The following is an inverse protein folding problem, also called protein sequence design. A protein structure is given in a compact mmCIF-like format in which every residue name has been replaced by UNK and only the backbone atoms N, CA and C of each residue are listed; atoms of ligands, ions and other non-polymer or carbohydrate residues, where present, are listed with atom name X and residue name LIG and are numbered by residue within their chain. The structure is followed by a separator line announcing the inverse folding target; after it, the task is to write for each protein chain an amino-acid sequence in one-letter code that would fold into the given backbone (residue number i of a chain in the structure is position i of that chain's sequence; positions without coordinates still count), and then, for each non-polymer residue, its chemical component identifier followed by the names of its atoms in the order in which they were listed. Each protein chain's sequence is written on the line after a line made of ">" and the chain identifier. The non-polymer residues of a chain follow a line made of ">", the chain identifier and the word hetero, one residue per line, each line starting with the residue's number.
data_IF_572110705711
#
_entry.id   IF_572110705711
#
_cell.length_a   1.000
_cell.length_b   1.000
_cell.length_c   1.000
_cell.angle_alpha   90.00
_cell.angle_beta   90.00
_cell.angle_gamma   90.00
#
_symmetry.space_group_name_H-M   'P 1'
#
loop_
_entity.id
_entity.type
_entity.pdbx_description
1 polymer ?
#
# COMPACT_ATOMS: atom_id res chain seq x y z
N UNK A 1 7.66 -8.95 -5.66
CA UNK A 1 8.17 -8.26 -5.00
C UNK A 1 8.49 -6.67 -5.14
N UNK A 2 9.74 -6.17 -5.70
CA UNK A 2 9.43 -4.96 -5.99
C UNK A 2 8.07 -3.60 -6.50
N UNK A 3 7.32 -4.11 -6.83
CA UNK A 3 5.54 -3.26 -6.86
C UNK A 3 5.37 -3.12 -5.69
N UNK A 4 5.41 -4.48 -4.75
CA UNK A 4 5.03 -4.50 -3.25
C UNK A 4 6.04 -3.41 -2.33
N UNK A 5 6.98 -4.03 -2.37
CA UNK A 5 7.88 -2.63 -1.86
C UNK A 5 7.52 -1.21 -1.81
N UNK A 6 7.56 -1.13 -3.05
CA UNK A 6 7.22 0.01 -3.75
C UNK A 6 6.05 0.73 -3.12
N UNK A 7 4.67 -0.37 -3.23
CA UNK A 7 3.51 0.36 -3.10
C UNK A 7 3.59 0.48 -1.08
N UNK A 8 4.13 -0.76 -0.58
CA UNK A 8 4.28 -0.55 0.84
C UNK A 8 4.71 0.97 1.44
N UNK A 9 6.12 1.07 0.56
CA UNK A 9 6.80 2.54 1.00
C UNK A 9 5.60 3.94 1.00
N UNK A 10 5.17 3.25 -0.36
CA UNK A 10 3.81 4.67 -0.96
C UNK A 10 2.90 4.91 0.14
N UNK A 11 2.38 3.71 0.75
CA UNK A 11 1.20 3.49 1.83
C UNK A 11 1.80 4.42 2.93
N UNK A 12 2.86 4.36 3.12
CA UNK A 12 3.88 4.10 4.81
C UNK A 12 3.64 5.35 4.74
N UNK A 13 4.54 6.06 4.21
CA UNK A 13 5.24 7.45 3.78
C UNK A 13 4.69 8.67 3.14
N UNK A 14 4.86 9.20 3.50
CA UNK A 14 4.38 10.80 2.49
C UNK A 14 5.06 11.08 1.23
N UNK A 15 6.32 11.06 1.22
CA UNK A 15 7.65 10.91 0.34
C UNK A 15 8.47 9.33 0.23
N UNK A 16 8.31 9.26 -1.24
CA UNK A 16 9.29 7.95 -1.33
C UNK A 16 10.48 8.46 -2.48
N UNK A 17 11.48 7.69 -1.90
CA UNK A 17 12.66 8.08 -3.21
C UNK A 17 13.05 6.65 -3.16
N UNK A 18 13.55 6.76 -4.31
CA UNK A 18 14.32 5.40 -5.08
C UNK A 18 15.21 5.51 -4.94
N UNK A 19 16.64 4.73 -5.40
CA UNK A 19 17.52 5.00 -6.09
C UNK A 19 17.47 4.40 -7.34
N UNK A 20 18.42 5.46 -8.79
CA UNK A 20 18.45 5.00 -9.78
C UNK A 20 18.65 4.32 -10.53
N UNK A 21 17.68 3.08 -11.60
CA UNK A 21 18.22 2.07 -11.82
C UNK A 21 16.99 0.97 -10.59
N UNK A 22 16.50 1.64 -9.37
CA UNK A 22 15.80 0.71 -8.48
C UNK A 22 14.55 0.12 -10.39
N UNK A 23 13.78 0.85 -10.83
CA UNK A 23 12.66 1.30 -12.11
C UNK A 23 13.23 0.24 -12.66
N UNK A 24 14.45 -0.04 -13.17
CA UNK A 24 14.61 -1.28 -14.06
C UNK A 24 15.75 -2.17 -13.38
N UNK A 25 15.18 -2.77 -11.93
CA UNK A 25 15.98 -3.83 -11.68
C UNK A 25 17.58 -4.06 -11.46
N UNK A 26 17.93 -2.55 -11.16
CA UNK A 26 19.53 -2.84 -11.47
C UNK A 26 19.96 -3.41 -10.23
N UNK A 27 21.37 -4.01 -10.32
CA UNK A 27 21.91 -5.01 -8.95
C UNK A 27 23.14 -4.24 -8.76
N UNK A 28 24.15 -3.80 -9.36
CA UNK A 28 24.98 -3.05 -9.10
C UNK A 28 24.70 -1.70 -8.39
N UNK A 29 25.73 -1.83 -6.86
CA UNK A 29 25.86 -0.42 -6.81
C UNK A 29 26.25 0.69 -7.53
N UNK A 30 25.26 1.49 -7.31
CA UNK A 30 26.29 3.23 -8.25
C UNK A 30 27.09 3.89 -7.47
N UNK A 31 28.25 3.82 -8.00
CA UNK A 31 29.87 4.17 -7.10
C UNK A 31 29.65 5.70 -7.71
N UNK A 32 29.27 7.00 -6.48
CA UNK A 32 29.62 8.17 -6.94
C UNK A 32 30.61 9.27 -7.94
N UNK A 33 32.09 8.22 -7.72
CA UNK A 33 32.82 8.70 -8.44
C UNK A 33 33.28 7.93 -10.09
N UNK A 34 33.02 6.66 -10.15
CA UNK A 34 33.41 5.53 -10.81
C UNK A 34 32.35 5.04 -11.59
N UNK A 35 31.10 5.17 -11.74
CA UNK A 35 30.64 5.42 -12.49
C UNK A 35 30.22 5.31 -13.18
N UNK A 36 29.82 5.26 -14.86
CA UNK A 36 30.01 5.98 -16.07
C UNK A 36 28.67 5.66 -16.60
N UNK A 37 28.39 6.35 -18.01
CA UNK A 37 26.76 6.08 -18.65
C UNK A 37 27.08 4.42 -19.21
N UNK A 38 28.41 3.76 -19.39
CA UNK A 38 28.56 2.44 -20.34
C UNK A 38 28.03 1.55 -18.88
N UNK A 39 28.54 2.19 -17.81
CA UNK A 39 27.94 1.07 -16.88
C UNK A 39 26.36 0.85 -16.36
N UNK A 40 25.48 1.33 -17.45
CA UNK A 40 23.98 1.34 -17.46
C UNK A 40 23.62 -0.31 -17.67
N UNK A 41 22.83 -1.03 -16.78
CA UNK A 41 22.51 -2.31 -16.95
C UNK A 41 21.98 -3.02 -18.12
N UNK A 42 21.47 -4.02 -18.38
CA UNK A 42 20.43 -4.33 -19.59
C UNK A 42 19.26 -3.93 -17.77
N UNK A 43 17.89 -3.65 -18.34
CA UNK A 43 16.70 -3.76 -17.67
C UNK A 43 16.24 -4.74 -17.45
N UNK A 44 15.72 -5.30 -16.34
CA UNK A 44 15.31 -6.91 -15.81
C UNK A 44 13.62 -6.68 -16.27
N UNK A 45 13.15 -5.66 -15.75
CA UNK A 45 11.57 -5.03 -15.83
C UNK A 45 11.98 -3.63 -16.22
N UNK A 46 10.31 -2.78 -16.36
CA UNK A 46 10.47 -1.58 -16.13
C UNK A 46 9.38 -1.24 -15.20
N UNK A 47 9.64 -0.59 -14.01
CA UNK A 47 8.56 -0.20 -13.30
C UNK A 47 7.70 1.02 -13.04
N UNK A 48 8.21 2.03 -14.44
CA UNK A 48 8.44 3.41 -13.92
C UNK A 48 7.05 3.38 -14.61
N UNK A 49 5.83 2.49 -15.56
CA UNK A 49 4.70 2.63 -15.57
C UNK A 49 3.85 2.22 -13.94
N UNK A 50 3.89 1.50 -13.26
CA UNK A 50 3.95 1.27 -11.88
C UNK A 50 3.63 2.74 -11.12
N UNK A 51 5.25 2.87 -11.00
CA UNK A 51 5.54 4.02 -9.87
C UNK A 51 4.51 5.26 -10.73
N UNK A 52 4.34 5.52 -11.76
CA UNK A 52 3.49 6.79 -12.04
C UNK A 52 2.15 6.53 -11.80
N UNK A 53 1.47 4.86 -11.81
CA UNK A 53 0.64 4.95 -11.16
C UNK A 53 -0.10 4.93 -9.69
N UNK A 54 0.99 4.88 -8.97
CA UNK A 54 1.26 5.05 -7.81
C UNK A 54 1.35 5.99 -7.12
N UNK A 55 1.80 7.28 -7.79
CA UNK A 55 2.18 8.65 -7.75
C UNK A 55 0.90 9.42 -8.01
N UNK A 56 0.11 9.30 -8.83
CA UNK A 56 -1.42 9.17 -9.48
C UNK A 56 -2.26 8.46 -8.45
N UNK A 57 -2.23 7.63 -7.86
CA UNK A 57 -3.39 6.92 -6.47
C UNK A 57 -2.75 7.91 -5.41
N UNK A 58 -1.45 8.47 -5.24
CA UNK A 58 -1.27 9.18 -4.08
C UNK A 58 -2.13 10.49 -3.71
N UNK A 59 -1.90 10.82 -4.87
CA UNK A 59 -2.28 12.49 -5.39
C UNK A 59 -3.82 12.77 -5.14
N UNK A 60 -4.56 11.40 -5.09
CA UNK A 60 -6.11 11.40 -5.32
C UNK A 60 -6.08 10.72 -4.07
N UNK A 61 -5.59 10.40 -2.31
CA UNK A 61 -5.61 9.91 -1.58
C UNK A 61 -5.33 10.82 -0.30
N UNK A 62 -5.69 11.83 0.16
CA UNK A 62 -5.30 12.75 1.23
C UNK A 62 -4.53 11.78 2.22
N UNK A 63 -4.89 11.20 2.96
CA UNK A 63 -4.74 9.89 3.70
C UNK A 63 -2.62 9.14 3.54
N UNK A 64 -2.91 9.39 2.08
CA UNK A 64 -1.41 8.82 1.91
C UNK A 64 -0.06 9.77 1.77
N UNK A 65 -0.74 11.37 1.77
CA UNK A 65 -0.07 12.50 1.86
C UNK A 65 0.25 13.60 3.24
N UNK A 66 -0.36 12.71 4.17
CA UNK A 66 -0.07 13.07 5.08
C UNK A 66 0.63 11.72 6.29
N UNK A 67 1.14 11.95 7.46
CA UNK A 67 1.95 10.97 8.78
C UNK A 67 0.77 11.14 9.39
N UNK A 68 -0.06 10.22 9.11
CA UNK A 68 -1.55 10.11 10.12
C UNK A 68 -1.25 8.71 10.95
N UNK A 69 -2.51 8.48 12.13
CA UNK A 69 -2.58 7.59 12.35
C UNK A 69 -2.08 6.06 12.02
N UNK A 70 -1.59 5.23 12.11
CA UNK A 70 -1.84 4.09 11.86
C UNK A 70 -1.67 2.73 12.95
N UNK A 71 -2.33 1.90 12.43
CA UNK A 71 -2.57 0.46 13.57
C UNK A 71 -2.42 -0.72 12.74
N UNK A 72 -1.84 -1.89 13.42
CA UNK A 72 -2.23 -3.11 12.29
C UNK A 72 -4.00 -3.46 13.33
N UNK A 73 -4.95 -4.15 12.41
CA UNK A 73 -6.35 -4.92 12.89
C UNK A 73 -6.16 -5.97 13.05
N UNK A 74 -4.95 -6.90 12.51
CA UNK A 74 -5.37 -8.45 12.59
C UNK A 74 -4.04 -8.99 13.63
N UNK A 75 -4.12 -9.90 14.29
CA UNK A 75 -2.83 -10.85 14.75
C UNK A 75 -1.45 -10.88 13.93
N UNK A 76 -0.30 -10.67 15.10
CA UNK A 76 0.89 -10.43 14.33
C UNK A 76 1.13 -11.87 14.05
N UNK A 77 1.77 -12.00 13.25
CA UNK A 77 2.39 -13.21 12.40
C UNK A 77 1.25 -14.22 11.22
N UNK A 78 -0.05 -13.49 11.27
CA UNK A 78 -0.51 -13.89 10.28
C UNK A 78 -0.41 -13.86 8.96
N UNK A 79 -0.21 -14.60 7.85
CA UNK A 79 0.52 -14.22 6.69
C UNK A 79 0.35 -13.20 5.64
N UNK A 80 -1.28 -12.90 5.85
CA UNK A 80 -2.00 -11.39 5.14
C UNK A 80 -2.03 -10.60 6.14
N UNK A 81 -1.13 -9.65 6.08
CA UNK A 81 -1.42 -7.79 7.35
C UNK A 81 -2.58 -7.58 7.12
N UNK A 82 -3.25 -6.48 7.73
CA UNK A 82 -4.07 -6.36 7.78
C UNK A 82 -3.54 -4.37 8.58
N UNK A 83 -3.20 -3.32 7.66
CA UNK A 83 -2.41 -2.20 8.26
C UNK A 83 -3.77 -0.73 8.18
N UNK A 84 -4.10 -0.43 8.76
CA UNK A 84 -5.03 1.01 8.71
C UNK A 84 -4.66 1.60 9.52
N UNK A 85 -4.73 2.77 7.89
CA UNK A 85 -4.07 4.44 8.05
C UNK A 85 -5.05 5.36 8.15
N UNK A 86 -5.38 6.27 9.15
CA UNK A 86 -5.94 7.43 8.93
C UNK A 86 -5.20 8.72 8.84
N UNK A 87 -6.32 9.43 8.73
CA UNK A 87 -5.72 11.25 8.86
C UNK A 87 -5.65 11.44 10.70
N UNK A 88 -5.35 12.35 10.87
CA UNK A 88 -5.11 12.74 12.20
C UNK A 88 -6.38 13.68 12.95
N UNK A 89 -7.12 14.10 12.01
CA UNK A 89 -7.69 15.12 12.53
C UNK A 89 -9.38 15.23 11.32
N UNK A 90 -8.80 14.71 10.37
CA UNK A 90 -10.18 14.63 8.86
C UNK A 90 -10.38 13.20 8.60
N UNK A 91 -11.55 13.67 8.14
CA UNK A 91 -11.62 12.30 7.50
C UNK A 91 -10.91 11.94 6.06
N UNK A 92 -11.19 10.20 5.76
CA UNK A 92 -10.28 9.40 5.34
C UNK A 92 -9.81 8.52 5.54
N UNK A 93 -9.34 6.98 5.35
CA UNK A 93 -8.94 6.02 6.41
C UNK A 93 -8.69 4.77 4.70
N UNK A 94 -7.58 4.65 4.54
CA UNK A 94 -7.34 3.27 4.06
C UNK A 94 -6.70 2.34 4.52
N UNK A 95 -6.99 0.97 4.11
CA UNK A 95 -6.55 -0.27 4.94
C UNK A 95 -5.75 -1.00 3.48
N UNK A 96 -4.57 -1.07 4.15
CA UNK A 96 -3.91 -2.03 3.23
C UNK A 96 -3.79 -3.56 4.19
N UNK A 97 -3.84 -4.33 2.69
CA UNK A 97 -3.88 -5.79 3.14
C UNK A 97 -3.01 -5.98 2.19
N UNK A 98 -1.91 -6.97 3.08
CA UNK A 98 -0.35 -7.13 2.48
C UNK A 98 -0.26 -9.05 2.48
N UNK A 99 0.01 -9.73 1.55
CA UNK A 99 0.84 -10.85 1.24
C UNK A 99 2.22 -10.77 1.59
N UNK A 100 2.28 -11.50 3.38
CA UNK A 100 3.97 -11.29 3.48
C UNK A 100 5.05 -12.75 3.09
N UNK A 101 3.94 -13.30 2.34
CA UNK A 101 4.40 -14.87 1.71
C UNK A 101 4.65 -14.77 0.64
N UNK A 102 5.48 -15.99 -0.10
CA UNK A 102 5.88 -16.03 -1.48
C UNK A 102 4.87 -17.03 -2.50
N UNK A 103 3.31 -17.72 -1.32
CA UNK A 103 2.40 -18.20 -1.80
C UNK A 103 1.25 -17.19 -1.71
N UNK A 104 -0.26 -17.36 -2.68
CA UNK A 104 -1.69 -16.81 -2.80
C UNK A 104 -2.29 -17.78 -1.55
N UNK A 105 -2.54 -16.05 -1.06
CA UNK A 105 -3.55 -16.43 0.58
C UNK A 105 -4.31 -16.06 -0.09
N UNK A 106 -5.87 -17.02 0.82
CA UNK A 106 -7.19 -16.43 0.89
C UNK A 106 -7.77 -14.98 2.00
N UNK A 107 -8.44 -14.16 1.29
CA UNK A 107 -8.15 -12.97 2.06
C UNK A 107 -9.83 -13.46 2.45
N UNK A 108 -10.40 -12.84 3.54
CA UNK A 108 -11.41 -13.37 4.35
C UNK A 108 -11.71 -11.88 5.39
N UNK A 109 -12.63 -10.79 5.10
CA UNK A 109 -12.54 -9.43 6.04
C UNK A 109 -14.17 -9.21 5.94
N UNK A 110 -14.89 -9.96 7.56
CA UNK A 110 -16.25 -10.34 7.59
C UNK A 110 -16.69 -8.76 7.62
N UNK A 111 -16.32 -8.10 8.15
CA UNK A 111 -16.68 -6.92 8.37
C UNK A 111 -15.73 -5.23 7.70
N UNK A 112 -15.52 -4.71 6.75
CA UNK A 112 -15.35 -4.34 5.99
C UNK A 112 -15.61 -2.65 6.06
N UNK A 113 -16.82 -2.51 6.69
CA UNK A 113 -17.11 -1.40 7.41
C UNK A 113 -16.85 -0.97 9.13
N UNK A 114 -16.15 -1.85 9.69
CA UNK A 114 -15.56 -1.47 11.01
C UNK A 114 -14.48 -1.07 10.34
N UNK A 115 -13.63 -1.63 9.73
CA UNK A 115 -12.40 -0.91 8.82
C UNK A 115 -12.20 0.05 8.15
N UNK A 116 -13.03 0.18 7.23
CA UNK A 116 -13.20 1.69 6.70
C UNK A 116 -14.07 2.71 7.57
N UNK A 117 -14.99 2.83 8.01
CA UNK A 117 -16.16 2.96 8.18
C UNK A 117 -17.11 2.96 7.29
N UNK A 118 -18.22 4.00 7.78
CA UNK A 118 -19.43 4.07 6.67
C UNK A 118 -19.25 5.43 5.55
N UNK A 119 -20.27 6.06 4.86
CA UNK A 119 -21.36 4.94 4.53
C UNK A 119 -20.25 3.92 2.82
N UNK A 120 -20.74 2.85 2.86
CA UNK A 120 -20.35 1.59 2.12
C UNK A 120 -20.27 1.98 0.50
N UNK A 121 -20.94 3.28 -0.42
CA UNK A 121 -20.99 4.10 -1.42
C UNK A 121 -19.60 4.63 -1.52
N UNK A 122 -18.89 5.07 -0.31
CA UNK A 122 -17.78 5.85 -0.60
C UNK A 122 -16.13 4.96 -0.61
N UNK A 123 -16.66 3.76 -0.44
CA UNK A 123 -15.55 2.64 -0.51
C UNK A 123 -14.97 2.87 -2.21
N UNK A 124 -13.71 2.96 -2.08
CA UNK A 124 -13.38 2.74 -3.33
C UNK A 124 -11.70 1.59 -3.42
N UNK A 125 -11.47 0.48 -4.20
CA UNK A 125 -10.02 0.06 -3.95
C UNK A 125 -9.23 0.70 -5.07
N UNK A 126 -8.29 1.08 -4.16
CA UNK A 126 -7.07 2.31 -4.77
C UNK A 126 -6.10 1.17 -5.66
N UNK A 127 -5.61 0.13 -5.31
CA UNK A 127 -4.70 -0.22 -5.89
C UNK A 127 -4.44 -0.03 -7.39
N UNK A 128 -3.14 0.00 -7.16
CA UNK A 128 -2.42 0.46 -8.95
C UNK A 128 -2.72 -0.78 -9.68
N UNK A 129 -2.59 -0.55 -11.31
CA UNK A 129 -2.57 -1.65 -12.05
C UNK A 129 -2.97 -3.21 -11.74
N UNK A 130 -4.51 -3.10 -11.21
CA UNK A 130 -5.26 -4.24 -10.95
C UNK A 130 -6.68 -3.74 -11.58
N UNK A 131 -7.56 -4.72 -11.87
CA UNK A 131 -8.69 -4.44 -11.96
C UNK A 131 -9.31 -4.47 -10.39
N UNK A 132 -9.95 -3.08 -10.08
CA UNK A 132 -10.81 -2.95 -8.76
C UNK A 132 -11.54 -4.20 -8.14
N UNK A 133 -11.81 -4.23 -6.97
CA UNK A 133 -12.54 -5.10 -6.65
C UNK A 133 -13.98 -4.87 -6.57
N UNK A 134 -14.94 -5.12 -6.46
CA UNK A 134 -16.54 -4.81 -5.99
C UNK A 134 -16.34 -4.87 -4.38
N UNK A 135 -16.00 -3.59 -3.88
CA UNK A 135 -16.21 -3.66 -2.31
C UNK A 135 -17.91 -4.11 -1.91
N UNK A 136 -17.69 -5.31 -1.10
CA UNK A 136 -19.28 -5.06 -0.20
C UNK A 136 -18.55 -5.40 0.98
N UNK A 137 -19.85 -5.00 2.17
CA UNK A 137 -19.45 -5.82 3.56
C UNK A 137 -18.54 -6.33 3.96
N UNK A 138 -18.77 -7.42 4.10
CA UNK A 138 -18.13 -9.06 3.74
C UNK A 138 -17.17 -8.72 2.34
N UNK A 139 -15.86 -9.02 2.31
CA UNK A 139 -15.03 -9.11 1.35
C UNK A 139 -14.05 -10.24 1.14
N UNK A 140 -14.30 -11.01 0.50
CA UNK A 140 -13.33 -12.36 -0.11
C UNK A 140 -12.76 -12.35 -0.87
N UNK A 141 -10.86 -12.68 -1.37
CA UNK A 141 -10.50 -12.70 -2.39
C UNK A 141 -9.35 -13.54 -2.20
N UNK A 142 -8.73 -13.60 -3.28
CA UNK A 142 -7.18 -14.35 -3.25
C UNK A 142 -6.22 -13.31 -3.77
N UNK A 143 -5.32 -13.13 -2.59
CA UNK A 143 -4.47 -12.22 -2.71
C UNK A 143 -2.89 -12.95 -3.41
N UNK A 144 -2.91 -12.90 -4.07
CA UNK A 144 -1.12 -13.28 -4.82
C UNK A 144 -0.20 -13.32 -3.97
N UNK A 145 0.76 -14.05 -4.17
CA UNK A 145 2.24 -14.32 -3.64
C UNK A 145 2.84 -12.35 -3.99
N UNK A 146 3.65 -11.94 -2.48
CA UNK A 146 3.78 -10.66 -2.48
C UNK A 146 3.10 -9.59 -3.31
N UNK A 147 1.93 -9.70 -2.84
CA UNK A 147 0.72 -8.51 -3.33
C UNK A 147 0.45 -7.98 -2.40
N UNK A 148 -0.13 -6.72 -2.63
CA UNK A 148 -0.69 -5.87 -1.80
C UNK A 148 -1.79 -4.93 -2.44
N UNK A 149 -2.71 -5.00 -1.56
CA UNK A 149 -4.20 -4.21 -2.20
C UNK A 149 -4.66 -3.03 -1.17
N UNK A 150 -5.14 -2.20 -1.86
CA UNK A 150 -5.13 -0.42 -1.07
C UNK A 150 -7.10 -0.61 -0.85
N UNK A 151 -7.54 -0.67 0.12
CA UNK A 151 -8.78 0.14 0.32
C UNK A 151 -9.32 1.07 0.81
N UNK A 152 -9.91 1.99 -0.19
CA UNK A 152 -10.02 3.97 0.64
C UNK A 152 -11.22 4.15 1.00
N UNK A 153 -11.77 4.41 2.29
CA UNK A 153 -13.09 5.44 2.54
C UNK A 153 -12.72 6.59 2.77
N UNK A 154 -13.09 7.75 1.50
CA UNK A 154 -12.65 9.15 2.02
C UNK A 154 -13.75 9.75 3.17
N UNK A 155 -14.95 9.31 3.44
CA UNK A 155 -15.11 9.32 4.46
C UNK A 155 -15.14 8.99 5.79
N UNK A 156 -14.10 8.19 5.87
CA UNK A 156 -13.68 7.10 7.00
C UNK A 156 -13.69 7.63 8.28
N UNK A 157 -13.95 7.84 8.98
CA UNK A 157 -13.69 8.78 10.50
C UNK A 157 -11.98 8.45 11.00
N UNK A 158 -11.37 9.38 11.77
CA UNK A 158 -10.02 9.23 12.45
C UNK A 158 -9.75 7.82 12.77
N UNK A 159 -8.72 7.67 13.21
CA UNK A 159 -8.56 5.95 13.68
C UNK A 159 -8.84 6.76 15.76
N UNK A 160 -9.38 6.10 16.44
CA UNK A 160 -9.16 6.87 17.85
C UNK A 160 -8.02 7.07 18.36
N UNK A 161 -7.40 7.53 19.58
CA UNK A 161 -5.78 7.19 20.34
C UNK A 161 -5.92 6.22 20.75
N UNK A 162 -6.80 5.48 21.12
CA UNK A 162 -6.42 4.08 22.09
C UNK A 162 -5.93 2.83 20.85
N UNK A 163 -6.28 3.11 19.67
CA UNK A 163 -5.84 2.49 18.84
C UNK A 163 -4.97 2.43 18.34
N UNK A 164 -4.00 4.01 18.50
CA UNK A 164 -2.33 3.99 18.43
C UNK A 164 -1.62 4.04 19.50
N UNK A 165 -1.61 3.46 20.73
CA UNK A 165 -0.96 3.40 22.03
C UNK A 165 -1.30 2.02 22.00
N UNK A 166 -2.38 0.64 21.30
CA UNK A 166 -1.95 -0.34 21.39
C UNK A 166 -0.51 -0.63 20.61
N UNK A 167 -0.30 0.01 19.55
CA UNK A 167 0.63 -0.10 18.68
C UNK A 167 2.53 -0.11 18.82
N UNK A 168 2.45 0.76 19.83
CA UNK A 168 3.68 0.49 20.49
C UNK A 168 4.28 -0.37 21.56
#
# INVERSE_FOLDING_TARGET
>A
MARQRYLFAAYFSTGVMIPMGYEYGFKKRLNVVKTRPQDWEAPTYDLSPFVKGVNRMKKNCPVLLEEGPQTRVNPKGEPVALLLKSRESRKGRVLAVINTTSQPQEVAIPDLGELLGKPRRAWRDLTPDTIPLKLQASLEFILPPTRLRLFYNPDGPPLPEEAVKAAK
#
